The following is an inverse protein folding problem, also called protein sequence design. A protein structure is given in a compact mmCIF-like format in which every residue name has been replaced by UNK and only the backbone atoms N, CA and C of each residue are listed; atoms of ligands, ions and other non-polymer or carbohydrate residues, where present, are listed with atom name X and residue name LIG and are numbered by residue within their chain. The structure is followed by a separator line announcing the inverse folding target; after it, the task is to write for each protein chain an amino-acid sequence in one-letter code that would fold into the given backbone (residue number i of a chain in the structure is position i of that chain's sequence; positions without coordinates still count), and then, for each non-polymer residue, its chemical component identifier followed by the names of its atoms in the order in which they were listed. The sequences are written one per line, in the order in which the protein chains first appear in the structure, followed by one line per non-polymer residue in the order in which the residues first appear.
data_IF_935609211690
#
_entry.id   IF_935609211690
#
_cell.length_a   1.000
_cell.length_b   1.000
_cell.length_c   1.000
_cell.angle_alpha   90.00
_cell.angle_beta   90.00
_cell.angle_gamma   90.00
#
_symmetry.space_group_name_H-M   'P 1'
#
loop_
_entity.id
_entity.type
_entity.pdbx_description
1 polymer ?
#
# COMPACT_ATOMS: atom_id res chain seq x y z
N UNK A 1 5.10 -31.55 -2.14
CA UNK A 1 4.48 -30.96 -2.03
C UNK A 1 4.13 -29.70 -1.90
N UNK A 2 2.62 -29.91 -1.74
CA UNK A 2 1.77 -29.09 -2.56
C UNK A 2 1.94 -27.12 -2.04
N UNK A 3 2.92 -27.24 -0.66
CA UNK A 3 2.99 -26.29 -0.25
C UNK A 3 4.28 -24.89 -1.09
N UNK A 4 5.04 -26.17 -2.09
CA UNK A 4 5.63 -25.31 -3.21
C UNK A 4 4.99 -24.77 -3.81
N UNK A 5 3.90 -25.83 -5.13
CA UNK A 5 2.80 -25.22 -5.82
C UNK A 5 2.37 -23.66 -5.16
N UNK A 6 1.64 -23.92 -3.98
CA UNK A 6 0.87 -23.19 -3.54
C UNK A 6 1.92 -21.97 -3.28
N UNK A 7 2.83 -21.77 -2.58
CA UNK A 7 3.17 -20.42 -2.42
C UNK A 7 3.84 -20.06 -3.72
N UNK A 8 4.92 -20.81 -5.04
CA UNK A 8 4.45 -20.17 -6.36
C UNK A 8 3.45 -19.58 -6.95
N UNK A 9 2.30 -20.13 -6.61
CA UNK A 9 1.28 -19.32 -6.73
C UNK A 9 0.74 -17.95 -6.22
N UNK A 10 0.90 -17.68 -5.55
CA UNK A 10 0.93 -16.75 -4.52
C UNK A 10 1.64 -15.56 -4.56
N UNK A 11 3.25 -16.30 -4.90
CA UNK A 11 4.17 -15.33 -5.62
C UNK A 11 3.98 -14.98 -6.80
N UNK A 12 3.20 -15.04 -7.47
CA UNK A 12 2.86 -14.75 -8.49
C UNK A 12 1.81 -13.78 -9.18
N UNK A 13 1.81 -13.45 -7.94
CA UNK A 13 0.38 -12.23 -7.75
C UNK A 13 1.06 -11.41 -9.03
N UNK A 14 0.57 -10.58 -9.59
CA UNK A 14 0.81 -9.14 -10.32
C UNK A 14 0.93 -8.12 -9.41
N UNK A 15 1.72 -6.98 -9.52
CA UNK A 15 1.70 -5.84 -9.20
C UNK A 15 0.66 -5.51 -8.94
N UNK A 16 -0.41 -5.10 -10.23
CA UNK A 16 -1.87 -4.60 -10.03
C UNK A 16 -2.04 -5.25 -8.91
N UNK A 17 -2.29 -6.25 -9.08
CA UNK A 17 -3.22 -7.34 -7.99
C UNK A 17 -2.68 -7.06 -6.71
N UNK A 18 -1.66 -6.96 -6.25
CA UNK A 18 -0.71 -6.93 -4.64
C UNK A 18 -1.48 -5.28 -4.38
N UNK A 19 -1.62 -4.44 -5.43
CA UNK A 19 -2.03 -3.27 -5.12
C UNK A 19 -3.20 -3.20 -4.59
N UNK A 20 -4.28 -3.80 -5.34
CA UNK A 20 -5.63 -3.62 -5.40
C UNK A 20 -5.88 -4.11 -4.12
N UNK A 21 -5.07 -5.36 -3.83
CA UNK A 21 -5.52 -6.37 -2.44
C UNK A 21 -4.90 -5.60 -1.25
N UNK A 22 -4.04 -4.85 -1.29
CA UNK A 22 -3.32 -3.54 -0.48
C UNK A 22 -4.48 -2.75 0.14
N UNK A 23 -4.83 -2.11 -1.00
CA UNK A 23 -6.60 -0.88 -0.81
C UNK A 23 -7.56 -1.76 0.17
N UNK A 24 -7.78 -2.80 -0.71
CA UNK A 24 -8.70 -3.42 -0.03
C UNK A 24 -8.96 -3.96 1.63
N UNK A 25 -7.87 -4.37 1.78
CA UNK A 25 -7.62 -4.61 3.37
C UNK A 25 -7.02 -2.84 4.11
N UNK A 26 -6.75 -2.13 3.32
CA UNK A 26 -6.97 -0.71 3.86
C UNK A 26 -8.39 0.01 4.25
N UNK A 27 -8.92 -0.48 3.34
CA UNK A 27 -10.10 0.12 3.33
C UNK A 27 -11.46 -0.91 4.33
N UNK A 28 -10.98 -1.85 4.45
CA UNK A 28 -12.14 -2.63 5.67
C UNK A 28 -11.42 -1.85 7.05
N UNK A 29 -10.05 -1.58 7.14
CA UNK A 29 -10.18 -0.90 8.38
C UNK A 29 -10.17 0.87 8.26
N UNK A 30 -10.59 1.18 7.20
CA UNK A 30 -11.57 2.45 7.10
C UNK A 30 -10.14 3.88 6.82
N UNK A 31 -9.64 3.08 5.95
CA UNK A 31 -8.46 4.34 5.36
C UNK A 31 -9.37 5.12 4.49
N UNK A 32 -8.92 6.43 4.43
CA UNK A 32 -9.62 7.92 4.07
C UNK A 32 -8.99 7.66 2.69
N UNK A 33 -9.19 8.31 1.26
CA UNK A 33 -8.69 8.78 0.28
C UNK A 33 -7.53 7.72 -0.25
N UNK A 34 -8.14 6.74 -0.14
CA UNK A 34 -7.30 5.55 -0.95
C UNK A 34 -7.20 5.69 -2.43
N UNK A 35 -5.61 5.82 -2.96
CA UNK A 35 -5.35 6.20 -3.99
C UNK A 35 -4.58 5.10 -4.72
N UNK A 36 -4.55 4.56 -6.17
CA UNK A 36 -3.28 3.31 -6.75
C UNK A 36 -2.75 4.53 -7.80
N UNK A 37 -1.32 4.41 -7.68
CA UNK A 37 -1.28 5.43 -8.88
C UNK A 37 -0.15 4.02 -9.44
N UNK A 38 0.09 3.86 -10.76
CA UNK A 38 0.93 3.22 -11.42
C UNK A 38 1.95 4.37 -11.84
N UNK A 39 3.19 3.88 -11.60
CA UNK A 39 4.55 4.53 -12.21
C UNK A 39 5.34 4.04 -12.51
N UNK A 40 5.08 2.85 -13.16
CA UNK A 40 6.48 2.44 -14.14
C UNK A 40 6.79 3.39 -15.23
N UNK A 41 5.95 3.91 -15.62
CA UNK A 41 6.29 4.62 -17.36
C UNK A 41 6.95 5.95 -16.39
N UNK A 42 7.19 6.60 -15.75
CA UNK A 42 7.87 7.71 -15.11
C UNK A 42 8.74 7.01 -13.78
N UNK A 43 8.98 6.29 -13.45
CA UNK A 43 10.42 5.86 -11.92
C UNK A 43 10.55 4.41 -12.01
N UNK A 44 11.61 4.28 -11.63
CA UNK A 44 11.95 2.81 -11.30
C UNK A 44 12.01 2.50 -10.01
N UNK A 45 11.54 2.98 -8.98
CA UNK A 45 11.19 3.13 -7.63
C UNK A 45 10.24 1.92 -7.29
N UNK A 46 9.20 1.92 -8.60
CA UNK A 46 7.84 0.55 -8.36
C UNK A 46 7.67 0.57 -9.51
N UNK A 47 6.22 -0.19 -9.89
CA UNK A 47 5.52 -0.35 -10.97
C UNK A 47 3.77 0.06 -10.20
N UNK A 48 3.68 0.46 -8.88
CA UNK A 48 2.16 1.37 -8.52
C UNK A 48 2.75 1.77 -7.02
N UNK A 49 2.16 2.71 -7.10
CA UNK A 49 2.03 3.22 -5.06
C UNK A 49 0.29 3.11 -4.92
N UNK A 50 0.41 3.05 -3.17
CA UNK A 50 -0.43 2.96 -2.84
C UNK A 50 -0.58 4.29 -1.64
N UNK A 51 -1.63 4.93 -1.60
CA UNK A 51 -1.88 5.99 -0.62
C UNK A 51 -2.89 5.83 -0.04
N UNK A 52 -2.76 5.88 1.25
CA UNK A 52 -4.45 5.74 2.07
C UNK A 52 -3.76 6.86 3.66
N UNK A 53 -4.83 7.31 3.65
CA UNK A 53 -4.76 8.60 5.24
C UNK A 53 -5.80 7.83 6.26
N UNK A 54 -5.23 7.97 7.73
CA UNK A 54 -5.68 8.11 8.93
C UNK A 54 -6.03 9.10 9.51
N UNK A 55 -7.14 8.60 10.34
CA UNK A 55 -7.42 10.34 11.28
C UNK A 55 -6.51 10.09 12.12
N UNK A 56 -6.18 9.55 12.59
CA UNK A 56 -5.24 9.49 13.88
C UNK A 56 -3.77 9.05 13.62
N UNK A 57 -2.68 8.98 14.44
CA UNK A 57 -1.48 8.08 14.61
C UNK A 57 -1.71 6.89 14.71
N UNK A 58 -2.79 6.47 15.85
CA UNK A 58 -3.36 5.55 16.05
C UNK A 58 -3.74 4.89 15.14
N UNK A 59 -4.96 5.41 14.26
CA UNK A 59 -5.24 4.70 13.00
C UNK A 59 -4.78 4.04 11.78
N UNK A 60 -3.81 5.31 11.46
CA UNK A 60 -2.31 4.89 10.50
C UNK A 60 -1.62 3.62 11.33
N UNK A 61 -1.07 3.31 12.75
CA UNK A 61 -0.33 2.38 12.99
C UNK A 61 -1.21 1.32 13.18
N UNK A 62 -2.44 1.23 12.79
CA UNK A 62 -3.21 0.12 12.64
C UNK A 62 -3.81 -0.42 11.39
N UNK A 63 -3.91 0.53 10.54
CA UNK A 63 -3.89 0.56 9.08
C UNK A 63 -2.41 -0.45 8.56
N UNK A 64 -1.55 0.05 8.82
CA UNK A 64 0.28 -0.70 8.20
C UNK A 64 -0.07 -1.87 9.06
N UNK A 65 -0.15 -2.18 10.27
CA UNK A 65 0.14 -3.46 10.72
C UNK A 65 -1.07 -4.44 10.30
N UNK A 66 -2.45 -3.93 10.22
CA UNK A 66 -3.67 -4.89 9.42
C UNK A 66 -3.36 -5.17 8.39
N UNK A 67 -2.77 -4.32 7.06
CA UNK A 67 -2.86 -5.02 5.69
C UNK A 67 -1.12 -5.09 5.78
N UNK A 68 -0.44 -5.48 6.48
CA UNK A 68 0.77 -6.18 7.07
C UNK A 68 0.51 -7.41 7.27
N UNK A 69 -0.05 -7.85 8.12
CA UNK A 69 -0.96 -9.02 8.54
C UNK A 69 -1.49 -9.73 7.39
N UNK A 70 -2.79 -9.39 7.08
CA UNK A 70 -3.34 -9.87 5.89
C UNK A 70 -2.72 -9.95 4.70
N UNK A 71 -1.81 -9.46 4.43
CA UNK A 71 -0.81 -9.71 3.00
C UNK A 71 0.04 -10.76 3.40
N UNK A 72 0.78 -10.69 4.69
CA UNK A 72 1.47 -12.27 5.16
C UNK A 72 0.83 -13.63 5.14
N UNK A 73 -0.77 -13.13 5.41
CA UNK A 73 -1.58 -14.44 5.71
C UNK A 73 -1.90 -15.11 4.24
N UNK A 74 -1.63 -14.42 2.83
CA UNK A 74 -1.68 -14.92 2.08
C UNK A 74 -0.31 -14.84 1.07
N UNK A 75 0.79 -15.04 1.94
CA UNK A 75 1.86 -15.11 1.48
C UNK A 75 3.03 -14.09 1.02
N UNK A 76 2.32 -12.56 1.36
CA UNK A 76 3.57 -11.68 0.94
C UNK A 76 3.82 -10.71 2.09
N UNK A 77 5.28 -10.76 2.31
CA UNK A 77 5.64 -9.97 3.51
C UNK A 77 6.07 -8.85 3.15
N UNK A 78 6.42 -7.66 3.17
CA UNK A 78 7.00 -6.16 2.72
C UNK A 78 8.71 -6.58 2.87
N UNK A 79 9.58 -6.05 1.87
CA UNK A 79 10.63 -5.87 2.24
C UNK A 79 11.12 -5.27 3.47
N UNK A 80 10.76 -4.46 3.52
CA UNK A 80 10.88 -2.95 4.16
C UNK A 80 9.74 -2.37 4.89
N UNK A 81 9.48 -1.80 5.94
CA UNK A 81 8.66 -0.69 6.74
C UNK A 81 9.04 -0.01 7.40
N UNK A 82 9.29 1.62 7.33
CA UNK A 82 9.74 2.41 7.80
C UNK A 82 8.83 3.46 8.86
N UNK A 83 8.78 3.94 9.81
CA UNK A 83 7.89 5.18 10.33
C UNK A 83 7.04 4.93 11.24
N UNK A 84 7.03 3.46 11.88
CA UNK A 84 6.79 2.75 12.93
C UNK A 84 6.55 4.13 13.93
N UNK A 85 7.88 4.32 14.33
CA UNK A 85 8.20 5.69 15.62
C UNK A 85 7.28 6.44 15.45
N UNK A 86 7.34 7.20 14.25
CA UNK A 86 6.35 8.68 14.14
C UNK A 86 5.08 8.32 13.64
N UNK A 87 4.66 7.29 13.56
CA UNK A 87 3.05 7.10 13.35
C UNK A 87 2.39 8.12 12.40
N UNK A 88 2.67 9.08 11.47
CA UNK A 88 2.29 9.96 10.87
C UNK A 88 2.56 9.65 9.74
N UNK A 89 3.71 8.98 9.16
CA UNK A 89 3.76 8.13 7.98
C UNK A 89 4.59 7.12 7.85
N UNK A 90 3.58 6.07 7.63
CA UNK A 90 4.00 4.42 7.83
C UNK A 90 4.70 3.90 6.31
N UNK A 91 5.93 3.57 5.57
CA UNK A 91 6.30 2.83 4.47
C UNK A 91 6.13 1.98 4.43
N UNK A 92 5.72 1.14 3.74
CA UNK A 92 6.03 -0.57 3.78
C UNK A 92 6.01 -0.55 2.23
N UNK A 93 7.18 -1.27 1.79
CA UNK A 93 7.64 -1.59 1.11
C UNK A 93 8.07 -3.32 0.19
N UNK A 94 6.85 -3.28 -0.57
CA UNK A 94 6.34 -4.71 -1.49
C UNK A 94 7.89 -4.93 -2.77
N UNK A 95 8.40 -4.09 -2.82
CA UNK A 95 9.56 -3.61 -3.95
C UNK A 95 8.98 -3.84 -5.66
N UNK A 96 7.52 -4.24 -6.18
CA UNK A 96 7.23 -3.53 -7.24
C UNK A 96 6.05 -2.93 -6.65
N UNK A 97 5.18 -3.06 -5.22
CA UNK A 97 4.42 -1.83 -4.78
C UNK A 97 5.13 -1.11 -3.16
N UNK A 98 4.73 0.08 -3.56
CA UNK A 98 4.81 0.88 -1.75
C UNK A 98 3.74 1.23 -1.68
N UNK A 99 3.30 1.20 -0.15
CA UNK A 99 2.34 1.91 0.39
C UNK A 99 2.72 2.54 1.26
N UNK A 100 2.13 3.69 0.87
CA UNK A 100 2.03 4.70 1.66
C UNK A 100 0.93 5.46 2.52
N UNK A 101 1.22 5.30 4.32
CA UNK A 101 -0.16 5.78 4.96
C UNK A 101 0.29 6.99 5.89
N UNK A 102 -0.37 7.90 5.92
CA UNK A 102 -0.39 9.17 6.45
C UNK A 102 -1.46 9.68 7.30
N UNK A 103 -1.03 10.48 8.56
CA UNK A 103 -2.07 10.73 8.65
C UNK A 103 -2.79 12.17 7.66
N UNK A 104 -3.50 12.67 8.00
CA UNK A 104 -4.42 13.73 6.85
C UNK A 104 -3.29 14.98 6.71
N UNK A 105 -2.72 15.37 8.03
CA UNK A 105 -1.24 16.22 7.89
C UNK A 105 -0.27 16.04 7.97
N UNK A 106 0.56 15.08 7.63
CA UNK A 106 1.59 14.63 6.60
C UNK A 106 1.37 13.93 5.39
N UNK A 107 0.04 14.13 4.95
CA UNK A 107 -0.54 13.89 3.71
C UNK A 107 -0.37 15.04 3.20
N UNK A 108 -1.06 16.18 3.57
CA UNK A 108 -0.71 17.59 2.95
C UNK A 108 0.92 18.58 3.14
N UNK A 109 1.41 17.89 3.98
CA UNK A 109 2.83 18.41 4.20
C UNK A 109 3.65 18.00 2.92
N UNK A 110 3.85 16.18 3.14
CA UNK A 110 4.82 15.73 1.61
C UNK A 110 3.88 15.85 0.56
N UNK A 111 2.87 15.82 0.53
CA UNK A 111 2.56 16.11 -0.85
C UNK A 111 2.50 15.20 -2.08
N UNK A 112 2.58 13.85 -1.01
CA UNK A 112 3.33 13.05 -2.54
C UNK A 112 2.19 12.73 -3.94
N UNK A 113 1.16 13.31 -3.46
CA UNK A 113 -0.05 13.06 -4.52
C UNK A 113 0.46 13.91 -5.62
N UNK A 114 0.56 15.00 -5.23
CA UNK A 114 0.62 16.12 -6.27
C UNK A 114 2.54 15.42 -6.80
N UNK A 115 3.54 15.39 -6.07
CA UNK A 115 4.73 14.70 -7.00
C UNK A 115 4.36 13.98 -7.93
N UNK A 116 3.73 12.89 -7.81
CA UNK A 116 3.81 11.86 -8.22
C UNK A 116 2.39 11.84 -9.05
N UNK A 117 1.80 13.16 -9.81
CA UNK A 117 0.50 13.40 -10.55
C UNK A 117 0.30 12.57 -11.77
N UNK A 118 1.51 12.62 -12.33
CA UNK A 118 1.62 12.19 -13.98
C UNK A 118 1.46 10.87 -13.71
N UNK A 119 1.40 10.12 -12.97
CA UNK A 119 1.17 8.31 -12.77
C UNK A 119 -0.39 8.16 -13.53
N UNK A 120 -0.36 7.31 -13.78
CA UNK A 120 -1.71 6.87 -14.01
C UNK A 120 -2.82 6.54 -12.89
N UNK A 121 -4.15 7.48 -12.44
CA UNK A 121 -4.90 6.65 -11.50
C UNK A 121 -5.09 5.66 -12.02
N UNK A 122 -5.19 4.29 -11.02
CA UNK A 122 -6.08 3.03 -11.15
C UNK A 122 -7.62 3.48 -10.40
N UNK A 123 -8.05 2.75 -11.38
CA UNK A 123 -9.91 2.99 -10.77
C UNK A 123 -9.99 2.30 -9.36
N UNK A 124 -10.38 2.75 -8.77
CA UNK A 124 -10.52 2.44 -7.24
C UNK A 124 -12.07 2.06 -6.90
N UNK A 125 -13.06 2.40 -7.79
CA UNK A 125 -14.71 1.74 -7.25
C UNK A 125 -14.81 0.36 -7.57
N UNK A 126 -13.72 -0.42 -6.70
CA UNK A 126 -14.26 -2.05 -6.42
C UNK A 126 -13.98 -1.70 -5.14
N UNK A 127 -13.48 -0.57 -4.57
CA UNK A 127 -13.56 -0.27 -2.84
C UNK A 127 -14.97 -0.23 -2.55
N UNK A 128 -15.53 -0.56 -1.22
CA UNK A 128 -16.57 0.09 -0.66
C UNK A 128 -17.11 1.55 -0.43
#
# INVERSE_FOLDING_TARGET
MFEAGEKDRLNRMTALELAKEAAKQLDKKKGIDIRILRIDDISSLADYFVFATGTSNTHVNALADEMEFQLKEIGVAPHHVEGHRSNSWILLDYDNVIVHIFTEESRQYYDLDRLWQDGEQIDTSFLN
#
